data_IF_899476758166
#
_entry.id   IF_899476758166
#
_cell.length_a   1.000
_cell.length_b   1.000
_cell.length_c   1.000
_cell.angle_alpha   90.00
_cell.angle_beta   90.00
_cell.angle_gamma   90.00
#
_symmetry.space_group_name_H-M   'P 1'
#
loop_
_entity.id
_entity.type
_entity.pdbx_description
1 polymer ?
#
# COMPACT_ATOMS: atom_id res chain seq x y z
N UNK A 1 -40.05 -12.92 -6.88
CA UNK A 1 -38.59 -12.25 -6.94
C UNK A 1 -37.76 -13.35 -7.06
N UNK A 2 -36.97 -13.60 -7.72
CA UNK A 2 -36.46 -14.72 -7.97
C UNK A 2 -35.01 -15.04 -7.39
N UNK A 3 -34.86 -15.58 -5.90
CA UNK A 3 -33.42 -15.71 -5.58
C UNK A 3 -31.84 -15.88 -6.45
N UNK A 4 -31.21 -15.15 -6.34
CA UNK A 4 -30.17 -15.63 -7.02
C UNK A 4 -29.10 -16.07 -5.99
N UNK A 5 -29.05 -17.41 -5.82
CA UNK A 5 -27.89 -17.40 -4.71
C UNK A 5 -26.71 -17.84 -5.88
N UNK A 6 -26.04 -16.51 -5.69
CA UNK A 6 -24.53 -16.24 -5.74
C UNK A 6 -23.06 -16.73 -5.53
N UNK A 7 -23.60 -18.02 -5.33
CA UNK A 7 -22.63 -18.85 -4.67
C UNK A 7 -21.56 -19.82 -5.78
N UNK A 8 -22.04 -19.41 -7.28
CA UNK A 8 -21.23 -19.53 -8.42
C UNK A 8 -19.69 -18.60 -8.12
N UNK A 9 -18.55 -19.15 -7.78
CA UNK A 9 -17.37 -17.99 -7.79
C UNK A 9 -17.60 -17.79 -9.14
N UNK A 10 -17.36 -16.02 -8.83
CA UNK A 10 -17.42 -15.30 -10.22
C UNK A 10 -15.86 -15.77 -10.97
N UNK A 11 -15.03 -16.35 -10.59
CA UNK A 11 -13.68 -16.38 -11.26
C UNK A 11 -13.63 -17.86 -11.82
N UNK A 12 -13.61 -18.11 -13.15
CA UNK A 12 -13.23 -19.51 -14.20
C UNK A 12 -12.27 -19.29 -14.60
N UNK A 13 -10.88 -18.43 -13.77
CA UNK A 13 -9.29 -18.81 -14.12
C UNK A 13 -9.47 -19.85 -13.39
N UNK A 14 -8.43 -20.53 -13.78
CA UNK A 14 -7.40 -21.72 -12.56
C UNK A 14 -6.62 -21.37 -11.62
N UNK A 15 -6.88 -20.19 -11.14
CA UNK A 15 -5.82 -19.43 -10.49
C UNK A 15 -6.31 -20.03 -8.71
N UNK A 16 -5.65 -19.83 -8.12
CA UNK A 16 -6.34 -20.12 -6.15
C UNK A 16 -7.04 -19.05 -6.27
N UNK A 17 -8.10 -19.56 -5.39
CA UNK A 17 -9.30 -18.74 -4.76
C UNK A 17 -8.76 -18.30 -3.74
N UNK A 18 -9.09 -17.01 -3.20
CA UNK A 18 -8.86 -16.30 -2.08
C UNK A 18 -8.88 -17.10 -0.99
N UNK A 19 -10.16 -18.01 -1.00
CA UNK A 19 -10.96 -19.08 0.34
C UNK A 19 -8.85 -19.94 0.53
N UNK A 20 -8.69 -20.39 -0.90
CA UNK A 20 -7.84 -21.47 -0.62
C UNK A 20 -6.28 -21.08 -0.27
N UNK A 21 -6.13 -20.02 -0.04
CA UNK A 21 -4.90 -19.24 0.12
C UNK A 21 -5.17 -18.90 1.84
N UNK A 22 -6.01 -18.10 1.99
CA UNK A 22 -6.37 -18.53 3.76
C UNK A 22 -6.45 -19.46 4.30
N UNK A 23 -7.21 -20.79 3.85
CA UNK A 23 -6.96 -21.85 4.17
C UNK A 23 -5.39 -22.68 4.56
N UNK A 24 -5.17 -22.19 3.41
CA UNK A 24 -3.48 -22.27 3.40
C UNK A 24 -2.42 -21.77 4.56
N UNK A 25 -2.96 -20.86 4.80
CA UNK A 25 -2.45 -20.16 5.96
C UNK A 25 -2.73 -19.93 7.36
N UNK A 26 -3.95 -20.48 7.83
CA UNK A 26 -4.83 -20.80 8.85
C UNK A 26 -4.29 -22.15 9.21
N UNK A 27 -3.93 -22.77 8.23
CA UNK A 27 -3.67 -24.54 8.60
C UNK A 27 -2.60 -24.55 8.70
N UNK A 28 -1.62 -23.85 8.23
CA UNK A 28 0.05 -23.69 8.72
C UNK A 28 0.17 -22.75 9.75
N UNK A 29 -0.64 -21.86 9.97
CA UNK A 29 -0.78 -21.35 11.58
C UNK A 29 -1.13 -22.46 12.27
N UNK A 30 -2.53 -22.73 12.76
CA UNK A 30 -3.14 -23.88 13.59
C UNK A 30 -1.71 -24.87 13.60
N UNK A 31 -1.12 -25.66 12.66
CA UNK A 31 -0.06 -26.61 12.92
C UNK A 31 1.30 -26.10 13.93
N UNK A 32 2.10 -25.12 13.20
CA UNK A 32 2.84 -23.98 14.48
C UNK A 32 2.25 -23.72 15.59
N UNK A 33 1.39 -23.36 15.71
CA UNK A 33 0.52 -23.38 17.12
C UNK A 33 1.05 -24.60 17.99
N UNK A 34 0.02 -25.35 17.30
CA UNK A 34 0.44 -26.94 18.34
C UNK A 34 1.39 -27.39 18.50
N UNK A 35 2.22 -27.01 17.19
CA UNK A 35 3.89 -27.89 17.91
C UNK A 35 4.28 -27.06 18.81
N UNK A 36 4.37 -25.76 18.85
CA UNK A 36 5.08 -25.12 19.70
C UNK A 36 4.45 -25.43 21.13
N UNK A 37 3.06 -25.62 21.05
CA UNK A 37 2.29 -26.14 23.06
C UNK A 37 2.89 -27.43 22.91
N UNK A 38 3.06 -28.40 22.28
CA UNK A 38 3.58 -30.18 22.24
C UNK A 38 5.06 -29.51 22.48
N UNK A 39 5.71 -29.11 21.71
CA UNK A 39 7.08 -28.83 22.70
C UNK A 39 7.35 -27.84 23.95
N UNK A 40 6.12 -27.16 24.28
CA UNK A 40 6.29 -26.56 25.67
C UNK A 40 5.80 -27.37 27.21
N UNK A 41 4.90 -27.90 26.29
CA UNK A 41 4.93 -29.33 27.06
C UNK A 41 5.95 -30.20 27.51
N UNK A 42 6.45 -30.88 26.11
CA UNK A 42 7.81 -31.27 26.38
C UNK A 42 8.73 -31.03 27.06
N UNK A 43 8.97 -29.80 27.29
CA UNK A 43 9.89 -28.21 28.00
C UNK A 43 9.63 -28.24 29.58
N UNK A 44 8.43 -29.05 29.84
CA UNK A 44 8.46 -28.59 31.43
C UNK A 44 9.65 -29.21 32.28
N UNK A 45 10.19 -29.32 32.05
CA UNK A 45 11.88 -28.99 32.52
C UNK A 45 12.72 -28.38 32.09
N UNK A 46 12.37 -27.24 30.55
CA UNK A 46 13.77 -27.23 29.97
C UNK A 46 13.18 -25.27 29.89
N UNK A 47 12.29 -24.79 30.54
CA UNK A 47 11.91 -23.16 30.56
C UNK A 47 12.93 -22.06 30.77
N UNK A 48 13.85 -22.84 31.52
CA UNK A 48 15.20 -22.13 32.01
C UNK A 48 16.27 -22.06 30.54
N UNK A 49 16.41 -22.89 29.90
CA UNK A 49 17.07 -23.03 29.05
C UNK A 49 16.04 -22.06 27.62
N UNK A 50 15.08 -22.01 27.53
CA UNK A 50 15.02 -21.56 26.45
C UNK A 50 14.26 -20.06 26.67
N UNK A 51 14.22 -19.17 27.80
CA UNK A 51 14.44 -18.10 28.32
C UNK A 51 16.00 -17.66 28.51
N UNK A 52 17.21 -18.59 28.80
CA UNK A 52 18.16 -17.72 28.25
C UNK A 52 19.15 -17.91 26.67
N UNK A 53 18.25 -18.80 25.78
CA UNK A 53 18.65 -18.52 24.32
C UNK A 53 17.60 -17.73 23.48
N UNK A 54 17.22 -16.62 24.32
CA UNK A 54 17.01 -15.58 23.54
C UNK A 54 18.02 -14.49 23.45
N UNK A 55 18.70 -14.26 22.30
CA UNK A 55 19.95 -13.57 22.03
C UNK A 55 18.68 -11.53 22.88
N UNK A 56 19.37 -11.34 23.81
CA UNK A 56 19.00 -9.85 24.01
C UNK A 56 19.49 -8.70 22.93
N UNK A 57 19.50 -9.44 21.45
CA UNK A 57 20.09 -8.39 20.91
C UNK A 57 18.85 -8.10 19.57
N UNK A 58 17.45 -7.51 20.00
CA UNK A 58 16.65 -7.07 19.16
C UNK A 58 16.19 -5.48 19.18
N UNK A 59 16.87 -5.13 20.30
CA UNK A 59 16.95 -3.40 20.19
C UNK A 59 18.34 -3.00 19.51
N UNK A 60 18.08 -3.14 18.03
CA UNK A 60 18.61 -2.42 17.06
C UNK A 60 17.60 -0.86 17.51
N UNK A 61 18.63 0.30 17.75
CA UNK A 61 17.86 1.19 17.57
C UNK A 61 17.08 1.47 16.72
N UNK A 62 15.73 1.59 16.07
CA UNK A 62 14.96 1.58 14.79
C UNK A 62 15.37 3.21 14.64
N UNK A 63 16.04 3.54 13.54
CA UNK A 63 15.86 4.95 13.02
C UNK A 63 14.91 5.03 12.42
N UNK A 64 14.21 6.40 13.04
CA UNK A 64 13.02 6.21 12.10
C UNK A 64 12.79 6.76 10.65
N UNK A 65 12.04 5.74 9.94
CA UNK A 65 12.18 5.78 8.41
C UNK A 65 11.62 7.15 7.85
N UNK A 66 11.55 7.80 8.45
CA UNK A 66 11.00 9.10 8.08
C UNK A 66 12.01 9.94 8.88
N UNK A 67 12.63 11.00 7.40
CA UNK A 67 13.77 11.90 7.50
C UNK A 67 13.24 13.12 7.53
N UNK A 68 12.18 13.57 7.41
CA UNK A 68 11.45 14.65 7.70
C UNK A 68 10.21 15.19 8.67
N UNK A 69 10.84 16.71 9.01
CA UNK A 69 9.72 17.45 9.98
C UNK A 69 8.24 17.36 9.64
N UNK A 70 7.49 16.63 10.22
CA UNK A 70 5.84 17.01 10.13
C UNK A 70 5.49 18.02 10.06
N UNK A 71 4.28 18.41 8.98
CA UNK A 71 3.90 19.77 8.58
C UNK A 71 2.21 19.74 8.96
N UNK A 72 2.67 21.57 9.99
CA UNK A 72 0.51 21.41 9.93
C UNK A 72 -0.24 21.21 9.21
N UNK A 73 -1.38 21.66 9.41
CA UNK A 73 -2.69 21.18 8.14
C UNK A 73 -2.72 22.19 8.09
N UNK A 74 -3.34 22.74 6.85
CA UNK A 74 -3.96 24.18 5.90
C UNK A 74 -4.93 23.85 5.06
N UNK A 75 -5.90 24.81 5.01
CA UNK A 75 -6.82 25.25 3.97
C UNK A 75 -6.22 25.92 3.01
N UNK A 76 -4.96 26.64 3.06
CA UNK A 76 -4.55 27.06 2.27
C UNK A 76 -4.52 26.72 0.73
N UNK A 77 -4.83 27.51 -0.47
CA UNK A 77 -4.49 26.82 -1.85
C UNK A 77 -2.89 27.09 -2.29
N UNK A 78 -2.10 26.36 -1.34
CA UNK A 78 -0.80 26.52 -1.97
C UNK A 78 -0.55 25.10 -1.49
N UNK A 79 0.70 24.63 -1.67
CA UNK A 79 1.49 23.65 -1.47
C UNK A 79 2.32 23.58 -0.24
N UNK A 80 2.53 22.95 0.80
CA UNK A 80 3.55 23.43 1.85
C UNK A 80 4.05 21.97 1.76
N UNK A 81 5.28 22.39 1.91
CA UNK A 81 6.25 21.06 1.83
C UNK A 81 7.22 21.56 3.23
N UNK A 82 8.41 20.35 4.03
CA UNK A 82 9.11 20.52 5.10
C UNK A 82 10.17 21.26 4.66
N UNK A 83 10.99 22.00 6.28
CA UNK A 83 12.22 22.39 5.69
C UNK A 83 13.19 21.56 5.07
N UNK A 84 13.73 22.65 3.72
CA UNK A 84 15.47 21.86 2.76
C UNK A 84 14.18 20.86 1.76
N UNK A 85 13.01 21.08 1.48
CA UNK A 85 11.76 20.62 0.32
C UNK A 85 11.70 21.78 -0.86
N UNK A 86 11.81 21.68 -1.56
CA UNK A 86 11.11 22.56 -3.18
C UNK A 86 9.89 21.93 -3.64
N UNK A 87 9.17 22.49 -4.15
CA UNK A 87 7.84 22.13 -5.15
C UNK A 87 7.83 22.77 -6.14
N UNK A 88 7.53 22.11 -7.53
CA UNK A 88 7.92 22.58 -8.84
C UNK A 88 6.73 22.07 -9.79
N UNK A 89 6.19 22.36 -10.72
CA UNK A 89 5.09 21.90 -11.59
C UNK A 89 5.88 21.14 -12.66
N UNK A 90 5.92 19.48 -12.61
CA UNK A 90 5.97 19.12 -14.12
C UNK A 90 5.61 19.21 -15.33
N UNK A 91 4.17 19.20 -14.97
CA UNK A 91 2.98 19.20 -16.08
C UNK A 91 1.55 19.57 -15.54
N UNK A 92 0.85 20.93 -16.24
CA UNK A 92 -0.48 21.04 -15.93
C UNK A 92 -1.13 20.54 -17.00
N UNK A 93 -2.32 20.52 -16.61
CA UNK A 93 -3.69 20.61 -17.62
C UNK A 93 -3.62 21.25 -18.69
N UNK A 94 -3.77 20.79 -20.00
CA UNK A 94 -3.90 21.86 -21.05
C UNK A 94 -1.97 22.23 -22.08
N UNK A 95 -1.46 21.81 -20.78
CA UNK A 95 0.19 22.09 -21.49
C UNK A 95 0.15 21.24 -22.77
N UNK A 96 1.06 21.97 -24.17
CA UNK A 96 0.84 20.94 -24.84
C UNK A 96 1.81 19.79 -24.75
N UNK A 97 1.69 19.19 -25.74
CA UNK A 97 2.54 17.40 -25.88
C UNK A 97 3.34 18.02 -26.99
N UNK A 98 4.51 17.26 -27.12
CA UNK A 98 5.55 18.00 -27.90
C UNK A 98 5.37 19.62 -28.57
N UNK A 99 5.16 19.24 -29.75
CA UNK A 99 4.67 20.90 -30.57
C UNK A 99 3.96 21.32 -30.79
N UNK A 100 2.37 20.82 -29.77
CA UNK A 100 1.08 20.91 -29.54
C UNK A 100 0.73 22.56 -29.27
N UNK A 101 -0.61 22.62 -29.39
CA UNK A 101 -1.25 23.96 -29.29
C UNK A 101 -1.36 24.55 -27.79
N UNK A 102 -1.05 25.72 -27.66
CA UNK A 102 -0.71 26.24 -25.81
C UNK A 102 -2.29 26.07 -25.62
N UNK A 103 -2.41 25.96 -24.59
CA UNK A 103 -3.77 25.98 -23.80
C UNK A 103 -4.02 27.93 -23.86
N UNK A 104 -5.55 27.66 -24.43
CA UNK A 104 -5.66 29.18 -24.03
C UNK A 104 -7.05 29.45 -23.12
N UNK A 105 -6.49 30.28 -21.69
CA UNK A 105 -7.24 30.67 -20.80
C UNK A 105 -8.85 31.28 -21.10
N UNK A 106 -9.29 31.71 -22.19
CA UNK A 106 -10.57 32.28 -22.52
C UNK A 106 -11.48 30.53 -22.82
N UNK A 107 -10.94 29.26 -22.09
CA UNK A 107 -11.35 28.43 -22.69
C UNK A 107 -12.09 28.25 -24.57
N UNK A 108 -11.35 28.79 -25.30
CA UNK A 108 -12.35 28.77 -26.54
C UNK A 108 -11.29 27.31 -27.63
N UNK A 109 -10.07 26.43 -26.65
CA UNK A 109 -9.76 25.45 -27.50
C UNK A 109 -10.86 24.30 -28.00
N UNK A 110 -10.40 23.85 -29.21
CA UNK A 110 -11.29 22.84 -29.61
C UNK A 110 -10.77 21.73 -28.78
N UNK A 111 -11.89 20.83 -29.58
CA UNK A 111 -11.53 19.45 -28.95
C UNK A 111 -10.74 18.55 -29.79
N UNK A 112 -10.06 19.29 -31.34
CA UNK A 112 -8.97 18.73 -31.57
C UNK A 112 -7.32 19.06 -30.78
N UNK A 113 -7.50 20.44 -30.38
CA UNK A 113 -6.28 21.67 -29.86
C UNK A 113 -5.93 20.48 -28.86
N UNK A 114 -7.27 20.30 -27.80
CA UNK A 114 -7.06 19.27 -26.34
C UNK A 114 -6.52 17.57 -26.50
N UNK A 115 -6.92 17.36 -27.34
CA UNK A 115 -6.21 15.88 -28.25
C UNK A 115 -4.58 16.00 -27.98
N UNK A 116 -3.94 17.11 -28.08
CA UNK A 116 -2.76 17.40 -28.47
C UNK A 116 -1.93 18.03 -27.15
N UNK A 117 -2.72 17.91 -26.07
CA UNK A 117 -2.74 18.99 -24.79
C UNK A 117 -2.37 17.97 -23.54
N UNK A 118 -2.32 17.58 -22.25
CA UNK A 118 -2.33 17.47 -21.32
C UNK A 118 -3.43 17.04 -21.11
N UNK A 119 -4.07 15.75 -20.66
CA UNK A 119 -5.32 15.68 -20.30
C UNK A 119 -5.85 16.45 -19.30
N UNK A 120 -7.33 16.51 -18.64
CA UNK A 120 -8.05 16.46 -17.30
C UNK A 120 -8.40 15.46 -16.73
N UNK A 121 -8.63 15.60 -15.62
CA UNK A 121 -9.19 14.50 -14.35
C UNK A 121 -10.63 14.04 -14.95
#
# INVERSE_FOLDING_TARGET
MKNIDDDNGCNTSGNETFQDVLDARVSRRGLISSGLAAAAFLSLGGVDALLRAVPASAHGQSQPLLGFQGIPVSDADTVQVPPGYTVEVLIAWGDPVSNGPAFKQDASNSAVEQAQQWGMH
#
